data_IF_759655164917
#
_entry.id   IF_759655164917
#
_cell.length_a   1.000
_cell.length_b   1.000
_cell.length_c   1.000
_cell.angle_alpha   90.00
_cell.angle_beta   90.00
_cell.angle_gamma   90.00
#
_symmetry.space_group_name_H-M   'P 1'
#
loop_
_entity.id
_entity.type
_entity.pdbx_description
1 polymer ?
#
# COMPACT_ATOMS: atom_id res chain seq x y z
N UNK A 1 8.32 1.48 -15.12
CA UNK A 1 7.08 1.33 -14.43
C UNK A 1 7.61 1.16 -12.96
N UNK A 2 8.72 0.50 -12.72
CA UNK A 2 9.54 0.63 -11.28
C UNK A 2 10.08 1.61 -11.11
N UNK A 3 10.62 2.80 -11.60
CA UNK A 3 10.85 4.14 -10.77
C UNK A 3 9.94 4.52 -10.06
N UNK A 4 8.35 4.72 -10.62
CA UNK A 4 7.52 5.18 -9.95
C UNK A 4 6.84 4.71 -8.93
N UNK A 5 7.09 3.71 -8.95
CA UNK A 5 6.44 2.49 -8.12
C UNK A 5 7.56 2.57 -6.57
N UNK A 6 8.55 2.39 -7.12
CA UNK A 6 9.76 2.73 -5.79
C UNK A 6 9.27 3.87 -5.51
N UNK A 7 8.85 5.19 -5.78
CA UNK A 7 9.08 6.25 -5.82
C UNK A 7 7.67 6.07 -4.71
N UNK A 8 6.57 5.75 -4.95
CA UNK A 8 5.34 5.74 -4.38
C UNK A 8 5.61 5.07 -2.87
N UNK A 9 6.36 4.20 -3.14
CA UNK A 9 6.62 3.47 -2.04
C UNK A 9 7.43 4.34 -0.87
N UNK A 10 8.71 4.44 -1.25
CA UNK A 10 9.45 5.37 -0.42
C UNK A 10 8.99 7.07 0.26
N UNK A 11 7.76 7.27 -0.76
CA UNK A 11 6.73 8.32 -0.34
C UNK A 11 5.31 7.98 0.64
N UNK A 12 5.65 6.81 0.79
CA UNK A 12 4.95 5.88 2.51
C UNK A 12 5.69 6.20 3.40
N UNK A 13 7.03 5.64 3.27
CA UNK A 13 7.47 5.41 4.43
C UNK A 13 8.52 6.73 4.99
N UNK A 14 8.96 7.51 4.46
CA UNK A 14 9.48 8.66 3.97
C UNK A 14 9.24 9.73 5.43
N UNK A 15 7.86 10.48 5.29
CA UNK A 15 6.97 10.57 5.97
C UNK A 15 7.00 10.73 7.47
N UNK A 16 6.98 9.50 7.42
CA UNK A 16 5.95 8.53 9.32
C UNK A 16 8.00 8.79 10.00
N UNK A 17 8.66 8.86 8.96
CA UNK A 17 10.47 9.15 9.83
C UNK A 17 10.65 10.25 9.99
N UNK A 18 10.42 11.65 9.11
CA UNK A 18 10.13 12.46 9.32
C UNK A 18 9.70 12.94 10.10
N UNK A 19 8.09 12.73 10.38
CA UNK A 19 7.26 13.36 11.33
C UNK A 19 7.51 12.80 12.22
N UNK A 20 8.31 11.55 12.77
CA UNK A 20 8.67 11.34 14.39
C UNK A 20 9.12 12.28 14.81
N UNK A 21 10.86 12.25 13.47
CA UNK A 21 12.07 13.09 13.95
C UNK A 21 11.37 14.38 14.51
N UNK A 22 10.91 15.03 13.81
CA UNK A 22 10.07 16.52 13.81
C UNK A 22 9.40 16.79 15.03
N UNK A 23 8.47 15.93 15.26
CA UNK A 23 7.84 15.85 16.41
C UNK A 23 8.37 15.74 17.64
N UNK A 24 10.23 15.57 17.91
CA UNK A 24 10.41 14.79 19.23
C UNK A 24 11.53 16.83 18.84
N UNK A 25 12.03 17.11 18.24
CA UNK A 25 12.72 18.95 18.21
C UNK A 25 11.45 19.76 18.31
N UNK A 26 9.89 19.99 17.65
CA UNK A 26 9.15 20.52 17.55
C UNK A 26 8.00 20.48 17.34
N UNK A 27 7.16 21.54 17.38
CA UNK A 27 5.72 21.15 17.62
C UNK A 27 5.19 20.45 16.13
N UNK A 28 4.21 19.58 16.59
CA UNK A 28 2.97 18.79 15.78
C UNK A 28 2.95 19.92 14.35
N UNK A 29 2.76 21.13 14.83
CA UNK A 29 2.12 22.12 13.87
C UNK A 29 3.14 22.21 12.44
N UNK A 30 4.18 22.28 12.93
CA UNK A 30 4.78 22.41 11.77
C UNK A 30 5.38 21.26 11.18
N UNK A 31 5.19 19.74 11.10
CA UNK A 31 5.15 18.68 9.99
C UNK A 31 3.51 18.76 9.20
N UNK A 32 2.00 19.73 9.79
CA UNK A 32 1.45 19.68 8.32
C UNK A 32 1.91 20.75 7.43
N UNK A 33 2.31 21.95 8.07
CA UNK A 33 3.17 23.41 7.39
C UNK A 33 3.89 22.98 6.36
N UNK A 34 4.76 21.92 6.81
CA UNK A 34 5.75 21.19 6.00
C UNK A 34 5.10 20.33 4.77
N UNK A 35 3.88 19.56 5.21
CA UNK A 35 3.12 18.60 4.67
C UNK A 35 2.55 20.07 3.21
N UNK A 36 1.50 20.91 3.93
CA UNK A 36 1.10 22.10 2.73
C UNK A 36 1.97 22.50 2.08
N UNK A 37 3.29 22.68 2.30
CA UNK A 37 4.74 23.25 1.36
C UNK A 37 5.22 22.30 -0.14
N UNK A 38 5.17 20.79 0.66
CA UNK A 38 5.25 19.93 -0.42
C UNK A 38 4.71 19.92 -1.10
N UNK A 39 3.13 19.96 -1.00
CA UNK A 39 2.10 19.68 -1.74
C UNK A 39 1.48 20.84 -2.82
N UNK A 40 2.46 21.94 -2.26
CA UNK A 40 2.26 22.85 -3.13
C UNK A 40 2.80 23.50 -4.44
N UNK A 41 4.00 22.92 -3.88
CA UNK A 41 5.74 22.39 -4.56
C UNK A 41 4.79 21.26 -5.60
N UNK A 42 4.40 20.04 -5.24
CA UNK A 42 4.22 19.39 -6.62
C UNK A 42 2.80 19.48 -7.52
N UNK A 43 2.25 20.52 -6.82
CA UNK A 43 1.29 21.14 -7.87
C UNK A 43 1.49 21.77 -8.42
N UNK A 44 3.18 23.29 -8.14
CA UNK A 44 3.37 23.88 -9.11
C UNK A 44 4.39 23.30 -9.71
N UNK A 45 5.29 22.46 -9.72
CA UNK A 45 5.83 21.30 -10.46
C UNK A 45 4.72 20.46 -11.64
N UNK A 46 3.63 19.87 -10.92
CA UNK A 46 2.36 19.38 -11.81
C UNK A 46 2.50 20.43 -13.28
N UNK A 47 1.78 21.74 -13.01
CA UNK A 47 1.41 22.95 -14.08
C UNK A 47 2.50 23.36 -14.37
N UNK A 48 3.68 22.92 -14.35
CA UNK A 48 4.94 23.81 -15.36
C UNK A 48 5.41 22.30 -15.93
N UNK A 49 5.59 21.11 -15.48
CA UNK A 49 6.01 19.82 -16.06
C UNK A 49 5.00 19.31 -16.90
N UNK A 50 3.52 19.11 -16.85
CA UNK A 50 2.69 18.49 -17.40
C UNK A 50 2.25 19.08 -18.57
N UNK A 51 3.53 18.05 -19.44
CA UNK A 51 2.56 18.90 -21.32
C UNK A 51 0.77 18.38 -21.56
N UNK A 52 0.71 19.61 -21.90
CA UNK A 52 -0.78 19.24 -22.26
C UNK A 52 -0.93 18.17 -23.48
N UNK A 53 -1.15 17.27 -23.05
CA UNK A 53 -1.45 16.16 -23.87
C UNK A 53 -2.65 16.38 -24.48
N UNK A 54 -2.51 16.68 -26.41
CA UNK A 54 -3.54 16.78 -26.55
C UNK A 54 -4.38 15.53 -26.42
N UNK A 55 -5.57 14.85 -26.10
CA UNK A 55 -6.74 14.32 -26.06
C UNK A 55 -6.30 13.15 -27.42
N UNK A 56 -5.76 12.02 -27.17
CA UNK A 56 -5.02 11.05 -28.14
C UNK A 56 -6.75 10.14 -28.04
N UNK A 57 -7.56 10.92 -28.26
CA UNK A 57 -9.27 10.00 -28.88
C UNK A 57 -9.70 11.33 -28.87
N UNK A 58 -9.52 12.36 -30.08
CA UNK A 58 -10.32 13.24 -30.90
C UNK A 58 -11.81 12.32 -31.65
N UNK A 59 -11.77 10.74 -31.87
CA UNK A 59 -12.67 10.15 -32.24
C UNK A 59 -13.09 9.43 -31.48
N UNK A 60 -12.82 9.07 -29.90
CA UNK A 60 -14.14 8.45 -28.79
C UNK A 60 -14.98 9.36 -27.76
N UNK A 61 -16.22 9.76 -28.35
CA UNK A 61 -17.02 10.79 -27.57
C UNK A 61 -17.20 10.10 -26.07
N UNK A 62 -16.33 9.23 -25.72
CA UNK A 62 -16.37 8.93 -24.53
C UNK A 62 -16.57 9.67 -23.13
N UNK A 63 -17.81 9.94 -22.39
CA UNK A 63 -17.77 11.00 -21.84
C UNK A 63 -16.71 10.14 -20.02
N UNK A 64 -16.64 11.16 -19.50
CA UNK A 64 -15.36 10.92 -18.07
C UNK A 64 -16.49 10.46 -17.42
N UNK A 65 -17.66 10.46 -17.06
CA UNK A 65 -18.63 9.86 -15.98
C UNK A 65 -19.28 8.60 -17.37
N UNK A 66 -18.99 8.58 -18.26
CA UNK A 66 -19.38 6.87 -19.06
C UNK A 66 -18.10 5.58 -18.82
N UNK A 67 -16.75 6.64 -18.75
CA UNK A 67 -15.88 5.81 -18.02
C UNK A 67 -15.87 5.16 -17.01
N UNK A 68 -16.06 6.11 -16.03
CA UNK A 68 -16.27 5.81 -14.71
C UNK A 68 -17.23 4.59 -14.81
N UNK A 69 -18.68 4.68 -14.93
CA UNK A 69 -19.71 4.02 -15.43
C UNK A 69 -18.89 2.34 -15.74
N UNK A 70 -18.38 2.58 -16.52
CA UNK A 70 -17.94 1.26 -17.55
C UNK A 70 -16.69 0.14 -16.21
N UNK A 71 -16.26 1.25 -15.20
CA UNK A 71 -15.44 -0.13 -14.28
C UNK A 71 -16.56 0.15 -13.44
N UNK A 72 -17.27 0.39 -12.88
CA UNK A 72 -18.63 -0.08 -11.94
C UNK A 72 -19.54 -1.05 -12.51
N UNK A 73 -19.75 -1.24 -13.52
CA UNK A 73 -20.17 -1.78 -14.42
C UNK A 73 -19.48 -3.15 -14.43
N UNK A 74 -18.35 -3.23 -14.84
CA UNK A 74 -16.82 -4.46 -14.83
C UNK A 74 -17.43 -4.71 -13.23
N UNK A 75 -17.01 -4.20 -12.33
CA UNK A 75 -16.89 -5.00 -11.04
C UNK A 75 -18.23 -5.78 -10.82
N UNK A 76 -19.02 -5.30 -11.43
CA UNK A 76 -20.30 -6.21 -11.01
C UNK A 76 -20.85 -7.51 -12.03
N UNK A 77 -19.58 -7.33 -13.10
CA UNK A 77 -20.11 -8.24 -14.83
C UNK A 77 -19.25 -9.31 -14.47
N UNK A 78 -17.85 -9.25 -13.87
CA UNK A 78 -16.75 -10.10 -14.07
C UNK A 78 -16.78 -10.38 -12.34
N UNK A 79 -17.35 -12.22 -12.09
CA UNK A 79 -17.34 -12.41 -10.58
C UNK A 79 -15.30 -12.39 -10.15
N UNK A 80 -14.91 -12.44 -11.18
CA UNK A 80 -13.36 -12.48 -10.92
C UNK A 80 -12.61 -11.21 -10.25
N UNK A 81 -13.35 -9.95 -11.06
CA UNK A 81 -13.08 -8.94 -10.26
C UNK A 81 -13.64 -8.76 -8.85
N UNK A 82 -15.22 -8.95 -8.78
CA UNK A 82 -15.97 -8.84 -7.88
C UNK A 82 -15.13 -9.51 -6.07
N UNK A 83 -14.92 -10.69 -6.23
CA UNK A 83 -13.72 -11.21 -5.59
C UNK A 83 -12.43 -10.64 -4.91
N UNK A 84 -11.66 -10.26 -6.15
CA UNK A 84 -10.44 -9.73 -6.14
C UNK A 84 -10.43 -8.45 -5.33
N UNK A 85 -11.16 -7.55 -5.77
CA UNK A 85 -12.16 -5.99 -5.00
C UNK A 85 -12.20 -6.70 -3.53
N UNK A 86 -13.00 -7.26 -3.16
CA UNK A 86 -13.14 -7.99 -1.79
C UNK A 86 -12.47 -8.28 -0.89
N UNK A 87 -11.27 -9.10 -1.32
CA UNK A 87 -9.91 -9.61 -0.83
C UNK A 87 -9.03 -8.25 -0.60
N UNK A 88 -8.60 -7.56 -1.38
CA UNK A 88 -7.99 -6.51 -1.40
C UNK A 88 -8.20 -5.74 -0.61
N UNK A 89 -10.10 -5.26 -0.59
CA UNK A 89 -10.27 -4.56 0.44
C UNK A 89 -10.63 -4.88 1.85
N UNK A 90 -10.38 -5.94 2.37
CA UNK A 90 -10.66 -7.30 3.48
C UNK A 90 -8.63 -6.90 4.24
N UNK A 91 -7.89 -6.78 3.10
CA UNK A 91 -6.70 -6.97 3.29
C UNK A 91 -5.98 -5.83 3.53
N UNK A 92 -6.36 -5.05 2.85
CA UNK A 92 -6.03 -3.80 3.22
C UNK A 92 -6.41 -2.97 4.51
N UNK A 93 -7.73 -2.99 5.09
CA UNK A 93 -8.71 -2.65 6.02
C UNK A 93 -7.77 -3.46 7.33
N UNK A 94 -7.45 -4.73 7.18
CA UNK A 94 -6.51 -5.66 8.44
C UNK A 94 -5.30 -4.93 8.38
N UNK A 95 -4.22 -4.15 7.40
CA UNK A 95 -3.36 -3.69 7.43
C UNK A 95 -3.68 -2.10 8.08
N UNK A 96 -4.45 -1.67 7.36
CA UNK A 96 -4.67 -0.26 8.16
C UNK A 96 -4.80 -0.40 9.97
N UNK A 97 -5.94 -0.88 9.90
CA UNK A 97 -5.95 -1.86 11.43
C UNK A 97 -4.91 -1.75 12.41
N UNK A 98 -4.09 -2.67 11.84
CA UNK A 98 -2.75 -2.75 12.51
C UNK A 98 -2.14 -1.66 12.92
N UNK A 99 -1.41 -0.44 11.36
CA UNK A 99 -0.69 0.10 11.74
C UNK A 99 -1.12 1.24 12.85
N UNK A 100 -2.84 1.12 12.58
CA UNK A 100 -3.24 2.50 13.29
C UNK A 100 -3.42 1.92 15.42
N UNK A 101 -3.41 0.70 15.42
CA UNK A 101 -3.56 0.18 16.85
C UNK A 101 -1.96 0.04 17.38
N UNK A 102 -1.15 -0.07 16.40
CA UNK A 102 0.43 -0.63 16.71
C UNK A 102 1.03 0.95 17.56
N UNK A 103 0.57 2.06 16.71
CA UNK A 103 1.07 2.98 17.22
C UNK A 103 0.97 3.70 18.62
N UNK A 104 -0.63 3.18 18.84
CA UNK A 104 -1.31 2.99 20.32
C UNK A 104 -0.85 1.97 21.36
N UNK A 105 -0.42 0.72 20.70
CA UNK A 105 -0.02 -0.20 21.52
C UNK A 105 1.59 -0.24 22.03
N UNK A 106 2.14 0.68 20.56
CA UNK A 106 3.55 1.19 21.52
C UNK A 106 3.81 2.42 22.47
N UNK A 107 3.10 3.24 22.24
CA UNK A 107 2.72 4.48 23.43
C UNK A 107 2.42 4.12 24.56
N UNK A 108 1.74 3.06 24.99
CA UNK A 108 1.12 2.66 26.38
C UNK A 108 2.08 1.98 26.82
N UNK A 109 1.88 1.67 27.81
CA UNK A 109 2.96 0.50 28.66
C UNK A 109 2.14 -0.41 28.24
N UNK A 110 3.26 -2.17 28.13
CA UNK A 110 4.77 -2.02 28.61
C UNK A 110 5.97 -1.26 27.49
N UNK A 111 6.02 -0.72 26.67
CA UNK A 111 6.78 -0.17 25.72
C UNK A 111 7.37 1.22 25.71
N UNK A 112 6.29 2.32 26.28
CA UNK A 112 6.78 3.60 26.61
C UNK A 112 7.24 4.40 25.18
N UNK A 113 7.20 3.88 24.60
CA UNK A 113 8.42 4.52 23.29
C UNK A 113 8.00 5.86 22.88
N UNK A 114 8.95 6.73 22.79
CA UNK A 114 9.09 7.68 22.20
C UNK A 114 8.85 7.84 20.79
N UNK A 115 8.07 9.17 20.64
CA UNK A 115 7.51 9.43 18.92
C UNK A 115 8.41 9.22 17.99
N UNK A 116 10.19 9.79 18.46
CA UNK A 116 11.32 8.94 17.45
C UNK A 116 11.62 7.52 17.62
N UNK A 117 11.24 6.97 18.18
CA UNK A 117 11.34 5.03 18.26
C UNK A 117 10.16 4.77 17.61
N UNK A 118 9.05 5.40 17.45
CA UNK A 118 7.58 5.05 16.74
C UNK A 118 8.02 4.77 15.41
N UNK A 119 8.53 6.38 15.17
CA UNK A 119 9.36 6.88 13.61
C UNK A 119 10.11 5.93 13.55
N UNK A 120 11.34 5.34 14.23
CA UNK A 120 12.17 4.27 13.41
C UNK A 120 11.78 3.02 12.97
N UNK A 121 10.59 2.64 14.07
CA UNK A 121 9.45 1.53 13.81
C UNK A 121 9.10 1.51 12.40
N UNK A 122 8.49 2.28 12.18
CA UNK A 122 8.07 2.71 10.40
C UNK A 122 9.10 2.42 9.36
N UNK A 123 10.68 2.29 9.74
CA UNK A 123 11.61 2.05 8.62
C UNK A 123 11.07 0.56 8.62
N UNK A 124 10.35 -0.27 9.29
CA UNK A 124 10.52 -1.94 8.82
C UNK A 124 9.45 -2.10 7.64
N UNK A 125 8.61 -0.97 7.60
CA UNK A 125 7.92 -0.51 6.11
C UNK A 125 8.76 -0.73 5.07
N UNK A 126 9.67 -0.64 4.85
CA UNK A 126 10.75 -0.51 3.55
C UNK A 126 10.22 -1.88 2.94
N UNK A 127 10.12 -3.17 3.89
CA UNK A 127 10.62 -4.77 3.24
C UNK A 127 9.64 -4.72 2.54
N UNK A 128 8.35 -4.63 1.78
CA UNK A 128 8.18 -4.82 0.74
C UNK A 128 8.51 -4.35 -0.52
N UNK A 129 9.95 -3.08 -0.70
CA UNK A 129 10.34 -2.99 -1.33
C UNK A 129 11.41 -4.00 -1.80
N UNK A 130 12.15 -4.40 -0.84
CA UNK A 130 12.56 -5.53 -1.07
C UNK A 130 12.09 -6.72 -1.54
N UNK A 131 10.97 -7.31 -0.92
CA UNK A 131 10.59 -8.78 -0.42
C UNK A 131 9.72 -9.12 -1.96
N UNK A 132 8.83 -7.74 -2.26
CA UNK A 132 7.83 -8.08 -3.26
C UNK A 132 8.50 -7.60 -4.49
N UNK A 133 9.62 -7.38 -5.33
CA UNK A 133 10.29 -7.86 -6.33
C UNK A 133 10.60 -9.52 -6.50
N UNK A 134 11.21 -9.92 -5.26
CA UNK A 134 11.91 -11.52 -5.04
C UNK A 134 10.25 -12.18 -5.69
N UNK A 135 9.44 -11.85 -4.39
CA UNK A 135 8.44 -12.98 -4.59
C UNK A 135 7.74 -12.67 -6.22
N UNK A 136 7.13 -11.24 -6.59
CA UNK A 136 7.08 -10.84 -7.67
C UNK A 136 7.69 -12.30 -8.90
N UNK A 137 8.83 -12.29 -8.76
CA UNK A 137 9.52 -13.47 -9.93
C UNK A 137 9.53 -14.66 -8.98
N UNK A 138 9.45 -15.12 -7.89
CA UNK A 138 9.61 -16.61 -7.91
C UNK A 138 8.06 -17.04 -7.90
N UNK A 139 7.41 -16.45 -7.33
CA UNK A 139 5.87 -16.73 -7.11
C UNK A 139 4.40 -16.57 -8.53
N UNK A 140 4.99 -15.34 -8.52
CA UNK A 140 3.71 -14.82 -10.30
C UNK A 140 3.91 -15.67 -11.11
N UNK A 141 5.13 -15.97 -11.24
CA UNK A 141 5.93 -16.31 -12.80
C UNK A 141 5.68 -18.07 -12.94
N UNK A 142 5.57 -18.50 -11.26
CA UNK A 142 5.71 -19.99 -11.32
C UNK A 142 4.26 -20.99 -10.53
N UNK A 143 3.21 -19.28 -10.46
CA UNK A 143 1.80 -20.71 -9.74
C UNK A 143 0.66 -19.47 -10.01
N UNK A 144 0.01 -20.53 -9.96
CA UNK A 144 -1.77 -19.36 -10.38
C UNK A 144 -2.21 -18.68 -9.48
N UNK A 145 -2.52 -17.39 -10.17
CA UNK A 145 -2.41 -15.75 -9.05
C UNK A 145 -3.22 -16.39 -8.38
N UNK A 146 -4.42 -17.19 -7.79
CA UNK A 146 -5.05 -17.46 -7.20
C UNK A 146 -4.87 -18.17 -5.69
N UNK A 147 -3.10 -18.81 -5.80
CA UNK A 147 -3.28 -19.73 -5.20
C UNK A 147 -1.46 -18.65 -4.31
N UNK A 148 -1.42 -18.06 -5.13
CA UNK A 148 -0.66 -16.67 -5.03
C UNK A 148 -1.07 -15.84 -3.88
N UNK A 149 -2.19 -15.04 -3.92
CA UNK A 149 -2.96 -14.38 -3.59
C UNK A 149 -3.66 -15.27 -2.43
N UNK A 150 -4.19 -16.01 -2.27
CA UNK A 150 -4.72 -17.00 -0.79
C UNK A 150 -3.43 -17.54 0.29
N UNK A 151 -2.40 -17.72 -0.66
CA UNK A 151 -0.99 -17.99 0.47
C UNK A 151 -0.46 -16.94 1.13
N UNK A 152 -0.35 -15.58 0.45
CA UNK A 152 0.04 -14.82 1.21
C UNK A 152 -1.34 -13.98 2.10
N UNK A 153 -2.84 -13.80 1.98
CA UNK A 153 -3.67 -13.58 2.84
C UNK A 153 -3.26 -14.92 4.40
N UNK A 154 -3.09 -16.24 3.97
CA UNK A 154 -2.75 -16.92 4.60
C UNK A 154 -1.45 -16.72 5.52
N UNK A 155 -0.28 -16.27 5.05
CA UNK A 155 1.04 -15.95 5.87
C UNK A 155 0.10 -14.39 6.72
N UNK A 156 -0.20 -13.90 5.90
CA UNK A 156 -0.78 -12.11 6.37
C UNK A 156 -1.59 -12.81 7.67
N UNK A 157 -3.18 -13.24 7.66
CA UNK A 157 -3.57 -14.38 8.98
C UNK A 157 -2.80 -14.87 9.89
N UNK A 158 -1.98 -15.88 9.73
CA UNK A 158 -0.71 -16.42 10.54
C UNK A 158 0.09 -15.57 11.05
N UNK A 159 0.68 -14.00 10.29
CA UNK A 159 1.36 -12.74 10.90
C UNK A 159 0.53 -12.44 11.52
N UNK A 160 -0.73 -12.59 11.76
CA UNK A 160 -1.40 -11.30 12.86
C UNK A 160 -1.94 -12.62 13.95
N UNK A 161 -2.39 -13.99 14.39
CA UNK A 161 -2.32 -14.68 14.64
C UNK A 161 -0.96 -14.58 15.82
N UNK A 162 0.15 -14.75 15.07
CA UNK A 162 1.46 -14.73 16.09
C UNK A 162 2.00 -13.45 16.75
N UNK A 163 1.61 -12.17 16.26
CA UNK A 163 1.85 -10.97 16.82
C UNK A 163 0.56 -11.01 17.64
N UNK A 164 -0.44 -11.37 17.79
CA UNK A 164 -1.72 -11.07 18.62
C UNK A 164 -1.38 -12.12 19.47
N UNK A 165 -0.52 -13.02 20.02
CA UNK A 165 -0.10 -14.35 21.07
C UNK A 165 1.27 -13.57 21.70
N UNK A 166 2.07 -12.58 20.49
CA UNK A 166 3.68 -12.23 21.58
C UNK A 166 3.27 -10.62 21.57
N UNK A 167 2.60 -10.05 20.94
CA UNK A 167 3.02 -8.81 20.96
C UNK A 167 3.00 -8.08 22.45
N UNK A 168 2.33 -8.89 23.49
CA UNK A 168 2.55 -8.36 24.72
C UNK A 168 3.76 -8.56 25.62
N UNK A 169 4.76 -9.51 24.54
CA UNK A 169 6.05 -9.88 25.13
C UNK A 169 6.97 -9.90 24.72
N UNK A 170 7.22 -9.34 23.55
CA UNK A 170 8.58 -8.95 22.64
C UNK A 170 7.83 -8.55 21.38
N UNK A 171 9.06 -7.17 21.04
CA UNK A 171 9.15 -6.24 19.95
C UNK A 171 9.16 -6.97 18.82
N UNK A 172 10.68 -8.38 18.87
CA UNK A 172 10.48 -9.20 17.34
C UNK A 172 9.35 -9.82 16.84
N UNK A 173 8.40 -9.81 17.82
CA UNK A 173 7.09 -10.31 17.32
C UNK A 173 6.20 -9.96 16.43
N UNK A 174 6.27 -8.32 17.20
CA UNK A 174 5.60 -7.02 16.45
C UNK A 174 6.05 -6.96 14.90
N UNK A 175 7.34 -6.71 15.22
CA UNK A 175 8.38 -6.64 13.45
C UNK A 175 7.89 -7.79 12.70
N UNK A 176 8.00 -8.75 13.37
CA UNK A 176 7.28 -10.00 12.45
C UNK A 176 5.92 -9.98 11.82
N UNK A 177 4.99 -9.61 12.79
CA UNK A 177 3.63 -9.37 12.16
C UNK A 177 3.54 -8.31 11.20
N UNK A 178 4.19 -7.00 11.18
CA UNK A 178 4.52 -5.79 10.46
C UNK A 178 4.91 -6.38 9.14
N UNK A 179 6.11 -7.06 8.91
CA UNK A 179 6.37 -7.42 7.95
C UNK A 179 5.75 -8.23 7.01
N UNK A 180 5.16 -9.60 7.91
CA UNK A 180 4.36 -10.44 6.89
C UNK A 180 2.83 -9.85 6.69
N UNK A 181 2.33 -9.21 7.12
CA UNK A 181 1.03 -8.21 6.66
C UNK A 181 1.42 -7.44 5.10
N UNK A 182 2.61 -6.67 5.62
CA UNK A 182 2.50 -5.36 4.85
C UNK A 182 3.01 -6.30 3.44
N UNK A 183 4.23 -7.45 3.18
CA UNK A 183 4.17 -8.29 2.30
C UNK A 183 2.76 -9.30 1.24
N UNK A 184 2.17 -9.92 2.35
CA UNK A 184 1.37 -10.22 2.07
C UNK A 184 0.16 -9.71 1.36
N UNK A 185 -0.27 -8.09 1.70
CA UNK A 185 -1.01 -6.95 1.08
C UNK A 185 -0.63 -6.83 -0.11
N UNK A 186 0.87 -6.03 -0.49
CA UNK A 186 1.36 -5.64 -1.53
C UNK A 186 1.45 -7.10 -2.75
N UNK A 187 1.66 -8.40 -2.41
CA UNK A 187 1.84 -8.99 -2.80
C UNK A 187 0.62 -9.28 -3.42
N UNK A 188 -0.55 -9.41 -3.32
CA UNK A 188 -1.78 -9.67 -3.53
C UNK A 188 -2.24 -8.47 -3.98
N UNK A 189 -1.81 -8.00 -3.87
CA UNK A 189 -2.61 -6.36 -4.55
C UNK A 189 -1.88 -6.34 -6.53
N UNK A 190 -0.63 -6.70 -5.89
CA UNK A 190 0.16 -7.23 -7.45
C UNK A 190 -0.31 -8.43 -8.27
N UNK A 191 -0.51 -9.42 -7.62
CA UNK A 191 -0.92 -10.67 -8.32
C UNK A 191 -2.79 -10.25 -8.88
N UNK A 192 -3.40 -9.65 -8.05
CA UNK A 192 -4.76 -9.58 -8.92
C UNK A 192 -4.43 -8.35 -9.97
N UNK A 193 -3.52 -7.52 -9.55
CA UNK A 193 -3.08 -6.38 -10.89
C UNK A 193 -3.04 -6.95 -12.09
N UNK A 194 -2.15 -7.92 -11.89
CA UNK A 194 -1.28 -9.24 -13.02
C UNK A 194 -2.78 -10.25 -13.75
N UNK A 195 -3.46 -10.85 -13.06
CA UNK A 195 -4.46 -11.19 -13.23
C UNK A 195 -5.71 -10.48 -13.74
N UNK A 196 -5.98 -9.64 -13.70
CA UNK A 196 -6.93 -8.58 -14.24
C UNK A 196 -6.13 -7.77 -15.76
N UNK A 197 -5.04 -7.63 -15.35
CA UNK A 197 -4.29 -7.29 -17.10
C UNK A 197 -4.35 -8.57 -17.74
N UNK A 198 -4.37 -9.71 -17.26
CA UNK A 198 -4.60 -10.82 -18.56
C UNK A 198 -5.91 -11.17 -18.83
N UNK A 199 -6.77 -10.75 -18.16
CA UNK A 199 -8.14 -11.48 -17.96
C UNK A 199 -9.10 -10.28 -18.58
N UNK A 200 -8.24 -8.67 -18.96
CA UNK A 200 -9.17 -7.86 -19.61
C UNK A 200 -7.73 -7.84 -21.18
N UNK A 201 -7.78 -9.22 -21.92
CA UNK A 201 -6.96 -9.07 -23.15
C UNK A 201 -7.95 -7.99 -23.97
N UNK A 202 -6.98 -6.97 -24.24
CA UNK A 202 -7.93 -6.32 -25.76
C UNK A 202 -9.68 -5.96 -25.47
N UNK A 203 -10.02 -5.16 -24.48
CA UNK A 203 -10.90 -4.51 -24.88
C UNK A 203 -11.10 -3.66 -26.46
N UNK A 204 -10.59 -4.15 -27.07
CA UNK A 204 -10.67 -3.50 -28.67
C UNK A 204 -11.46 -4.79 -29.04
N UNK A 205 -12.94 -4.88 -29.05
CA UNK A 205 -14.20 -4.25 -29.99
C UNK A 205 -15.34 -3.53 -28.76
#
# INVERSE_FOLDING_TARGET
>A
MSVVFGGLMLGQVLPRVISGALTSFTSWRNVYWAALGLQFLLLGLLWLFFPDYPSNNANSSTSPVQLLWRVVRLAFTEPILAYGCIVSLLSNAAMSSFWTTLTALLASDPFGFSSLQIGLFSLTAIDPVVLVPLYSSFVVEHVATYLAASIALICGIAGVAVGTFTGTFSLVGLVFQALAIDFGVDSTSIAYRSAIYDAVPRGGE
#
